data_IF_668837337679
#
_entry.id   IF_668837337679
#
_cell.length_a   1.000
_cell.length_b   1.000
_cell.length_c   1.000
_cell.angle_alpha   90.00
_cell.angle_beta   90.00
_cell.angle_gamma   90.00
#
_symmetry.space_group_name_H-M   'P 1'
#
loop_
_entity.id
_entity.type
_entity.pdbx_description
1 polymer ?
#
# COMPACT_ATOMS: atom_id res chain seq x y z
N UNK A 1 -11.89 8.69 -25.02
CA UNK A 1 -13.51 8.75 -24.74
C UNK A 1 -13.77 7.39 -24.27
N UNK A 2 -13.32 6.78 -23.47
CA UNK A 2 -13.96 5.49 -23.31
C UNK A 2 -13.59 5.00 -22.03
N UNK A 3 -12.89 6.20 -21.15
CA UNK A 3 -12.65 5.91 -19.49
C UNK A 3 -14.05 6.57 -19.19
N UNK A 4 -15.04 5.46 -18.65
CA UNK A 4 -16.07 5.57 -17.91
C UNK A 4 -17.49 4.78 -17.92
N UNK A 5 -17.56 4.40 -19.03
CA UNK A 5 -18.64 3.65 -19.38
C UNK A 5 -18.66 2.71 -19.52
N UNK A 6 -17.49 1.55 -19.61
CA UNK A 6 -17.36 0.32 -20.14
C UNK A 6 -16.35 -0.13 -19.18
N UNK A 7 -16.15 -0.75 -17.99
CA UNK A 7 -15.18 -1.16 -16.89
C UNK A 7 -14.16 -1.92 -17.37
N UNK A 8 -13.98 -1.59 -18.51
CA UNK A 8 -12.29 -1.73 -19.11
C UNK A 8 -11.15 -0.97 -18.99
N UNK A 9 -11.33 0.07 -18.11
CA UNK A 9 -10.16 0.40 -17.57
C UNK A 9 -10.17 0.35 -16.18
N UNK A 10 -8.39 0.04 -16.50
CA UNK A 10 -8.27 -0.01 -14.57
C UNK A 10 -7.00 0.35 -14.22
N UNK A 11 -6.43 0.34 -12.89
CA UNK A 11 -5.31 1.75 -12.30
C UNK A 11 -4.36 0.66 -12.69
N UNK A 12 -3.57 0.65 -13.01
CA UNK A 12 -2.36 0.15 -13.09
C UNK A 12 -1.73 -0.28 -11.64
N UNK A 13 -2.41 -0.04 -10.16
CA UNK A 13 -1.95 -0.03 -9.01
C UNK A 13 -2.85 -0.85 -8.16
N UNK A 14 -2.57 -1.95 -7.56
CA UNK A 14 -3.37 -2.52 -6.75
C UNK A 14 -4.19 -1.59 -5.90
N UNK A 15 -4.84 -2.42 -5.40
CA UNK A 15 -5.94 -1.87 -4.40
C UNK A 15 -5.86 -2.47 -2.96
N UNK A 16 -6.38 -2.05 -1.58
CA UNK A 16 -6.34 -2.58 -0.84
C UNK A 16 -5.97 -3.73 -0.36
N UNK A 17 -6.71 -4.67 -0.98
CA UNK A 17 -6.96 -6.34 -0.80
C UNK A 17 -5.85 -6.93 -1.51
N UNK A 18 -5.48 -6.59 -2.89
CA UNK A 18 -4.40 -6.88 -3.44
C UNK A 18 -3.08 -6.82 -2.44
N UNK A 19 -2.76 -4.95 -1.78
CA UNK A 19 -2.32 -4.86 -1.41
C UNK A 19 -2.14 -6.14 0.29
N UNK A 20 -3.14 -6.25 1.11
CA UNK A 20 -3.30 -7.21 2.12
C UNK A 20 -2.55 -8.58 1.37
N UNK A 21 -3.11 -8.84 0.32
CA UNK A 21 -2.66 -10.02 -0.30
C UNK A 21 -1.06 -10.10 -0.32
N UNK A 22 -0.25 -8.97 -0.59
CA UNK A 22 0.93 -8.95 -1.56
C UNK A 22 1.58 -9.38 0.36
N UNK A 23 1.29 -8.37 1.33
CA UNK A 23 1.64 -8.30 2.78
C UNK A 23 1.58 -10.03 3.37
N UNK A 24 0.24 -10.80 2.91
CA UNK A 24 0.23 -12.12 3.02
C UNK A 24 1.30 -13.01 2.46
N UNK A 25 1.44 -12.63 1.29
CA UNK A 25 2.41 -13.59 1.20
C UNK A 25 3.77 -13.42 1.08
N UNK A 26 4.49 -12.29 1.35
CA UNK A 26 5.56 -11.70 2.03
C UNK A 26 6.23 -12.08 3.32
N UNK A 27 5.11 -11.92 4.00
CA UNK A 27 5.12 -11.44 5.52
C UNK A 27 6.19 -10.66 5.99
N UNK A 28 6.48 -9.80 5.51
CA UNK A 28 7.48 -8.85 6.31
C UNK A 28 7.81 -8.69 7.75
N UNK A 29 8.96 -9.00 8.07
CA UNK A 29 9.64 -8.47 9.47
C UNK A 29 9.77 -7.31 9.06
N UNK A 30 9.82 -5.99 8.71
CA UNK A 30 10.10 -4.64 8.57
C UNK A 30 9.24 -4.71 7.32
N UNK A 31 8.42 -3.30 7.56
CA UNK A 31 7.58 -2.83 6.28
C UNK A 31 7.89 -1.33 6.15
N UNK A 32 8.14 -0.40 4.94
CA UNK A 32 8.18 0.60 4.36
C UNK A 32 7.03 0.86 3.25
N UNK A 33 6.43 1.45 3.44
CA UNK A 33 5.28 1.73 1.76
C UNK A 33 6.08 3.18 1.37
N UNK A 34 6.45 2.84 -0.24
CA UNK A 34 7.07 3.69 -0.65
C UNK A 34 6.09 3.69 -2.64
N UNK A 35 6.49 4.78 -3.00
CA UNK A 35 5.70 4.97 -4.71
C UNK A 35 4.31 5.50 -4.06
N UNK A 36 4.21 6.78 -3.89
CA UNK A 36 2.71 7.73 -4.05
C UNK A 36 2.76 8.89 -3.34
N UNK A 37 1.73 8.85 -3.16
CA UNK A 37 1.84 10.64 -2.31
C UNK A 37 1.86 10.25 -0.98
N UNK A 38 1.91 11.65 -0.11
CA UNK A 38 2.11 11.21 1.48
C UNK A 38 0.62 10.70 1.81
N UNK A 39 -0.24 10.86 1.48
CA UNK A 39 -2.00 10.33 1.54
C UNK A 39 -1.73 8.92 1.17
N UNK A 40 -0.84 8.39 -0.03
CA UNK A 40 -0.83 6.38 -0.14
C UNK A 40 -0.33 6.17 1.08
N UNK A 41 0.69 6.91 1.09
CA UNK A 41 1.85 6.07 1.93
C UNK A 41 0.97 6.18 3.49
N UNK A 42 0.86 6.85 4.14
CA UNK A 42 -0.12 6.89 5.52
C UNK A 42 -0.66 5.79 5.49
N UNK A 43 -2.06 5.69 4.30
CA UNK A 43 -2.76 4.57 3.91
C UNK A 43 -2.25 3.15 4.07
N UNK A 44 -1.24 3.01 3.32
CA UNK A 44 -0.78 1.93 3.45
C UNK A 44 0.34 1.39 4.42
N UNK A 45 0.65 2.30 5.19
CA UNK A 45 1.19 2.34 6.71
C UNK A 45 0.00 1.95 7.33
N UNK A 46 -0.49 2.74 7.68
CA UNK A 46 -2.26 2.15 8.53
C UNK A 46 -2.91 0.72 8.10
N UNK A 47 -2.88 0.38 7.07
CA UNK A 47 -3.17 -0.89 6.31
C UNK A 47 -2.19 -2.22 7.05
N UNK A 48 -1.07 -1.81 6.93
CA UNK A 48 -0.01 -3.07 7.45
C UNK A 48 -0.10 -2.53 9.10
N UNK A 49 -0.03 -2.26 9.62
CA UNK A 49 -0.64 -1.74 11.16
C UNK A 49 -2.31 -2.53 11.54
N UNK A 50 -3.40 -2.27 10.79
CA UNK A 50 -4.33 -3.15 10.93
C UNK A 50 -4.81 -4.70 10.62
N UNK A 51 -3.03 -5.03 9.36
CA UNK A 51 -3.18 -6.38 9.51
C UNK A 51 -2.23 -6.94 10.39
N UNK A 52 -1.85 -5.92 11.40
CA UNK A 52 -1.20 -6.68 12.89
C UNK A 52 0.46 -6.65 12.81
N UNK A 53 1.07 -6.06 12.11
CA UNK A 53 2.19 -5.84 12.05
C UNK A 53 2.82 -4.43 13.19
N UNK A 54 3.59 -4.97 14.49
CA UNK A 54 4.41 -4.43 15.39
C UNK A 54 4.00 -2.60 14.88
N UNK A 55 3.88 -1.84 15.35
CA UNK A 55 4.12 -0.20 15.21
C UNK A 55 5.96 -0.06 15.17
N UNK A 56 6.67 -0.47 15.86
CA UNK A 56 8.23 -0.04 15.33
C UNK A 56 8.43 -0.53 14.11
N UNK A 57 8.12 -1.83 13.65
CA UNK A 57 8.33 -2.62 12.51
C UNK A 57 7.70 -1.70 10.77
N UNK A 58 6.85 -0.81 11.31
CA UNK A 58 6.43 0.16 9.84
C UNK A 58 6.84 1.30 9.60
N UNK A 59 7.61 1.69 9.31
CA UNK A 59 8.36 2.50 9.18
C UNK A 59 7.77 3.82 7.84
N UNK A 60 7.33 5.54 8.28
CA UNK A 60 7.28 6.01 7.06
C UNK A 60 8.58 6.91 6.91
N UNK A 61 9.50 6.58 5.61
CA UNK A 61 10.21 7.62 5.29
C UNK A 61 9.88 8.53 4.62
N UNK A 62 11.01 9.95 4.20
CA UNK A 62 10.79 10.33 3.34
C UNK A 62 12.08 10.38 2.35
N UNK A 63 12.12 11.04 1.44
CA UNK A 63 13.56 10.88 0.70
C UNK A 63 14.37 11.83 1.12
N UNK A 64 15.96 10.78 1.51
CA UNK A 64 16.51 11.14 2.16
C UNK A 64 16.81 10.84 3.74
N UNK A 65 15.86 9.95 4.43
CA UNK A 65 16.05 8.84 5.68
C UNK A 65 17.08 8.20 5.90
#
# INVERSE_FOLDING_TARGET
VHSGQLGVHTTGHGKADELLALHAATDPELFIPVHGEYAHLAAHHQLALERGMAPGRVLRCTDGD
#
